data_IF_518163943936
#
_entry.id   IF_518163943936
#
_cell.length_a   1.000
_cell.length_b   1.000
_cell.length_c   1.000
_cell.angle_alpha   90.00
_cell.angle_beta   90.00
_cell.angle_gamma   90.00
#
_symmetry.space_group_name_H-M   'P 1'
#
loop_
_entity.id
_entity.type
_entity.pdbx_description
1 polymer ?
#
# COMPACT_ATOMS: atom_id res chain seq x y z
N UNK A 1 -19.61 10.21 -50.26
CA UNK A 1 -19.01 10.56 -49.35
C UNK A 1 -19.15 9.36 -47.96
N UNK A 2 -18.85 8.45 -47.81
CA UNK A 2 -19.21 7.51 -46.50
C UNK A 2 -17.81 7.78 -45.47
N UNK A 3 -17.75 8.84 -44.52
CA UNK A 3 -17.06 9.70 -43.31
C UNK A 3 -17.27 8.00 -42.87
N UNK A 4 -16.26 6.94 -42.59
CA UNK A 4 -16.43 5.99 -41.41
C UNK A 4 -15.38 6.72 -40.01
N UNK A 5 -16.34 7.09 -39.23
CA UNK A 5 -15.58 7.52 -38.05
C UNK A 5 -14.84 6.05 -37.35
N UNK A 6 -13.35 5.94 -37.55
CA UNK A 6 -13.18 4.61 -36.59
C UNK A 6 -12.74 5.62 -35.26
N UNK A 7 -13.71 5.34 -34.52
CA UNK A 7 -13.55 5.78 -32.94
C UNK A 7 -12.49 5.04 -32.72
N UNK A 8 -11.08 5.34 -32.47
CA UNK A 8 -10.20 4.21 -31.51
C UNK A 8 -10.16 4.48 -30.08
N UNK A 9 -11.05 3.67 -29.61
CA UNK A 9 -11.67 3.85 -28.36
C UNK A 9 -9.96 3.67 -27.75
N UNK A 10 -9.60 4.28 -26.90
CA UNK A 10 -8.56 4.45 -26.64
C UNK A 10 -8.96 3.75 -25.44
N UNK A 11 -7.83 2.79 -24.62
CA UNK A 11 -8.62 2.03 -23.72
C UNK A 11 -8.34 2.61 -22.61
N UNK A 12 -8.86 2.53 -21.58
CA UNK A 12 -9.20 3.42 -20.25
C UNK A 12 -8.07 3.03 -19.43
N UNK A 13 -6.94 3.05 -19.13
CA UNK A 13 -5.94 2.50 -18.25
C UNK A 13 -6.91 2.77 -17.10
N UNK A 14 -7.00 0.97 -16.49
CA UNK A 14 -7.30 1.25 -14.99
C UNK A 14 -6.84 0.67 -13.96
N UNK A 15 -7.19 1.13 -12.89
CA UNK A 15 -6.27 0.59 -11.57
C UNK A 15 -7.55 0.11 -10.38
N UNK A 16 -7.06 -1.21 -9.75
CA UNK A 16 -7.45 -1.76 -8.37
C UNK A 16 -6.81 -0.90 -7.40
N UNK A 17 -7.56 -0.74 -6.43
CA UNK A 17 -7.49 -0.09 -5.04
C UNK A 17 -7.86 -1.40 -4.08
N UNK A 18 -6.98 -1.73 -3.20
CA UNK A 18 -7.37 -2.33 -2.48
C UNK A 18 -7.13 -2.10 -0.74
N UNK A 19 -8.40 -1.78 -0.19
CA UNK A 19 -8.57 -0.68 1.46
C UNK A 19 -8.24 -2.18 2.43
N UNK A 20 -7.16 -2.03 3.15
CA UNK A 20 -6.77 -2.88 4.42
C UNK A 20 -6.91 -2.16 5.83
N UNK A 21 -7.97 -2.42 6.52
CA UNK A 21 -8.82 -0.65 7.08
C UNK A 21 -8.24 -1.66 8.05
N UNK A 22 -6.76 -2.11 8.93
CA UNK A 22 -6.59 -2.67 9.35
C UNK A 22 -5.17 -1.53 10.09
N UNK A 23 -5.01 -1.10 11.26
CA UNK A 23 -3.60 -0.68 11.73
C UNK A 23 -3.39 -1.47 13.25
N UNK A 24 -1.95 -1.38 13.53
CA UNK A 24 -1.33 -2.00 15.28
C UNK A 24 -2.18 -0.77 15.98
N UNK A 25 -2.16 0.19 16.30
CA UNK A 25 -2.24 1.22 16.85
C UNK A 25 -2.99 2.34 16.22
N UNK A 26 -3.52 3.09 16.26
CA UNK A 26 -4.25 4.63 15.78
C UNK A 26 -3.29 5.59 16.04
N UNK A 27 -2.68 6.34 15.04
CA UNK A 27 -2.26 7.60 14.88
C UNK A 27 -2.92 9.17 14.99
N UNK A 28 -2.85 9.96 15.79
CA UNK A 28 -3.31 11.10 16.74
C UNK A 28 -3.76 11.57 15.22
N UNK A 29 -2.76 11.65 14.45
CA UNK A 29 -3.31 12.85 12.96
C UNK A 29 -4.02 12.03 12.14
N UNK A 30 -4.14 10.62 11.75
CA UNK A 30 -4.74 10.07 11.16
C UNK A 30 -6.21 10.20 10.74
N UNK A 31 -6.88 10.56 10.02
CA UNK A 31 -8.35 10.64 9.21
C UNK A 31 -8.75 9.33 8.27
N UNK A 32 -8.01 8.63 8.24
CA UNK A 32 -8.57 7.57 7.37
C UNK A 32 -9.47 6.51 7.87
N UNK A 33 -10.50 5.67 7.21
CA UNK A 33 -10.70 4.94 8.03
C UNK A 33 -9.80 3.13 8.30
N UNK A 34 -10.03 3.36 9.80
CA UNK A 34 -9.02 2.56 10.19
C UNK A 34 -9.49 1.76 11.55
N UNK A 35 -9.28 0.76 11.81
CA UNK A 35 -9.53 -0.33 13.07
C UNK A 35 -8.23 -0.39 13.59
N UNK A 36 -8.17 -0.32 14.93
CA UNK A 36 -6.78 -0.47 15.83
C UNK A 36 -7.22 -2.29 16.64
N UNK A 37 -7.77 -3.09 16.06
CA UNK A 37 -7.78 -4.33 15.89
C UNK A 37 -7.97 -5.48 15.43
N UNK A 38 -7.87 -6.42 15.55
CA UNK A 38 -7.46 -7.94 14.82
C UNK A 38 -8.64 -8.87 14.67
N UNK A 39 -9.84 -8.15 15.63
CA UNK A 39 -10.52 -9.19 15.87
C UNK A 39 -11.77 -9.45 14.83
N UNK A 40 -11.92 -8.45 13.73
CA UNK A 40 -12.60 -8.70 12.19
C UNK A 40 -12.03 -8.93 10.86
N UNK A 41 -10.41 -9.38 11.12
CA UNK A 41 -9.22 -9.36 10.24
C UNK A 41 -9.41 -10.45 9.41
N UNK A 42 -9.64 -11.61 9.56
CA UNK A 42 -10.24 -12.73 9.93
C UNK A 42 -11.05 -12.70 8.47
N UNK A 43 -13.00 -12.57 8.70
CA UNK A 43 -13.98 -11.88 8.39
C UNK A 43 -13.76 -11.31 7.29
N UNK A 44 -12.90 -9.77 7.64
CA UNK A 44 -12.67 -9.01 6.46
C UNK A 44 -11.92 -9.71 5.00
N UNK A 45 -10.86 -10.91 5.46
CA UNK A 45 -9.98 -11.00 3.93
C UNK A 45 -11.13 -11.74 3.60
N UNK A 46 -11.74 -12.71 4.28
CA UNK A 46 -13.37 -13.69 3.49
C UNK A 46 -13.78 -12.86 2.67
N UNK A 47 -14.66 -11.47 3.37
CA UNK A 47 -15.64 -11.05 2.14
C UNK A 47 -14.95 -9.93 1.47
N UNK A 48 -13.63 -9.24 1.61
CA UNK A 48 -12.95 -9.03 0.51
C UNK A 48 -12.97 -9.89 -0.65
N UNK A 49 -12.66 -11.46 -0.26
CA UNK A 49 -12.56 -12.02 -0.97
C UNK A 49 -13.87 -12.40 -2.50
N UNK A 50 -15.07 -12.59 -1.51
CA UNK A 50 -16.15 -12.37 -2.10
C UNK A 50 -16.63 -11.16 -3.07
N UNK A 51 -16.19 -10.17 -2.71
CA UNK A 51 -16.50 -9.08 -3.39
C UNK A 51 -15.70 -8.87 -4.79
N UNK A 52 -14.40 -9.50 -4.43
CA UNK A 52 -13.56 -9.87 -5.79
C UNK A 52 -14.47 -10.69 -6.47
N UNK A 53 -15.05 -11.93 -6.34
CA UNK A 53 -15.06 -12.65 -7.30
C UNK A 53 -16.68 -11.65 -7.76
N UNK A 54 -17.19 -11.32 -6.77
CA UNK A 54 -18.77 -10.06 -7.71
C UNK A 54 -18.61 -9.69 -8.36
N UNK A 55 -17.18 -8.91 -8.66
CA UNK A 55 -16.77 -7.89 -9.12
C UNK A 55 -16.55 -8.50 -10.50
N UNK A 56 -15.59 -9.82 -10.47
CA UNK A 56 -14.98 -10.29 -11.71
C UNK A 56 -15.17 -9.43 -13.15
N UNK A 57 -16.28 -9.08 -13.24
CA UNK A 57 -17.14 -8.24 -14.63
C UNK A 57 -17.18 -6.98 -14.42
N UNK A 58 -16.73 -6.04 -13.55
CA UNK A 58 -16.90 -5.10 -13.09
C UNK A 58 -15.70 -3.93 -14.32
N UNK A 59 -15.05 -4.11 -14.50
CA UNK A 59 -13.82 -3.92 -15.31
C UNK A 59 -13.99 -4.19 -16.84
N UNK A 60 -14.90 -5.22 -16.96
CA UNK A 60 -15.31 -5.58 -18.78
C UNK A 60 -13.62 -5.48 -19.50
N UNK A 61 -13.28 -5.49 -20.28
CA UNK A 61 -12.24 -5.82 -21.10
C UNK A 61 -11.19 -4.91 -21.37
N UNK A 62 -10.91 -3.50 -20.00
CA UNK A 62 -10.38 -2.85 -19.99
C UNK A 62 -9.03 -3.74 -19.05
N UNK A 63 -7.43 -3.09 -19.46
CA UNK A 63 -6.80 -3.53 -19.44
C UNK A 63 -6.11 -2.92 -17.39
N UNK A 64 -5.95 -3.58 -16.21
CA UNK A 64 -5.61 -3.25 -15.43
C UNK A 64 -3.87 -2.60 -15.41
N UNK A 65 -3.60 -1.73 -15.26
CA UNK A 65 -2.56 -0.87 -15.46
C UNK A 65 -1.81 -0.78 -13.74
N UNK A 66 -2.55 -0.47 -12.70
CA UNK A 66 -2.12 -0.34 -11.29
C UNK A 66 -2.76 -1.27 -10.39
N UNK A 67 -2.36 -1.84 -9.69
CA UNK A 67 -2.85 -2.48 -8.55
C UNK A 67 -1.86 -2.05 -6.99
N UNK A 68 -2.68 -1.40 -6.53
CA UNK A 68 -2.52 -0.44 -4.91
C UNK A 68 -3.31 -1.12 -3.37
N UNK A 69 -1.85 -1.55 -2.39
CA UNK A 69 -2.50 -1.74 -1.28
C UNK A 69 -2.38 -0.70 -0.36
N UNK A 70 -3.37 -0.08 -0.10
CA UNK A 70 -3.53 1.09 0.88
C UNK A 70 -4.87 1.14 1.64
N UNK A 71 -4.56 2.14 3.16
CA UNK A 71 -5.74 2.50 4.02
C UNK A 71 -5.31 2.47 5.56
N UNK A 72 -5.03 1.81 5.99
CA UNK A 72 -5.03 1.51 7.44
C UNK A 72 -3.42 1.32 7.06
N UNK A 73 -3.00 0.00 7.17
CA UNK A 73 -1.82 -0.85 7.26
C UNK A 73 -1.95 -1.90 6.75
N UNK A 74 -1.86 -1.79 5.11
CA UNK A 74 -1.15 -2.98 4.61
C UNK A 74 -0.10 -3.84 4.72
N UNK A 75 0.84 -3.83 5.13
CA UNK A 75 1.98 -4.33 5.47
C UNK A 75 1.73 -5.17 7.05
N UNK A 76 0.79 -5.00 8.07
CA UNK A 76 0.37 -5.52 8.93
C UNK A 76 -0.40 -7.02 8.37
N UNK A 77 -0.20 -7.27 7.57
CA UNK A 77 -1.08 -8.78 6.55
C UNK A 77 0.10 -9.73 6.94
N UNK A 78 -0.40 -10.58 7.45
CA UNK A 78 0.60 -11.89 7.09
C UNK A 78 1.22 -12.15 5.76
N UNK A 79 1.61 -13.05 5.56
CA UNK A 79 2.33 -13.17 3.62
C UNK A 79 1.42 -14.16 3.34
N UNK A 80 0.89 -14.78 4.45
CA UNK A 80 -0.49 -15.95 3.59
C UNK A 80 -1.80 -15.09 3.73
N UNK A 81 -2.20 -14.43 4.32
CA UNK A 81 -3.52 -13.38 3.97
C UNK A 81 -3.30 -12.51 2.46
N UNK A 82 -1.47 -12.00 2.70
CA UNK A 82 -1.40 -11.03 1.57
C UNK A 82 -1.66 -11.92 -0.19
N UNK A 83 -1.12 -13.09 0.41
CA UNK A 83 -1.02 -14.37 -1.38
C UNK A 83 -2.32 -14.98 -1.16
N UNK A 84 -3.11 -14.72 -0.31
CA UNK A 84 -4.54 -15.12 -0.55
C UNK A 84 -5.77 -14.18 -1.29
N UNK A 85 -5.33 -12.94 -0.94
CA UNK A 85 -5.96 -11.65 -1.75
C UNK A 85 -5.40 -11.91 -3.16
N UNK A 86 -3.84 -11.49 -3.14
CA UNK A 86 -3.39 -11.43 -4.65
C UNK A 86 -3.44 -12.62 -5.14
N UNK A 87 -4.04 -14.29 -4.60
CA UNK A 87 -4.03 -15.25 -5.53
C UNK A 87 -5.55 -14.64 -6.39
N UNK A 88 -6.71 -13.87 -5.22
CA UNK A 88 -7.97 -13.60 -5.83
C UNK A 88 -8.06 -12.95 -6.61
N UNK A 89 -7.00 -11.87 -6.91
CA UNK A 89 -7.27 -10.91 -7.88
C UNK A 89 -6.96 -11.19 -8.57
N UNK A 90 -5.42 -12.22 -8.77
CA UNK A 90 -5.24 -12.83 -10.16
C UNK A 90 -6.05 -14.01 -11.07
N UNK A 91 -6.97 -14.49 -10.03
CA UNK A 91 -7.59 -15.65 -10.84
C UNK A 91 -8.94 -14.86 -11.46
N UNK A 92 -9.39 -13.98 -11.23
CA UNK A 92 -10.42 -12.39 -11.48
C UNK A 92 -10.20 -11.54 -12.24
N UNK A 93 -9.31 -11.24 -12.54
CA UNK A 93 -8.95 -10.13 -13.13
C UNK A 93 -7.67 -10.28 -14.15
N UNK A 94 -7.45 -9.54 -15.29
CA UNK A 94 -6.18 -9.41 -15.94
C UNK A 94 -5.11 -8.92 -15.62
N UNK A 95 -4.53 -9.19 -14.52
CA UNK A 95 -3.54 -8.59 -14.31
C UNK A 95 -1.82 -8.84 -14.73
N UNK A 96 -2.20 -9.66 -15.68
CA UNK A 96 -0.64 -9.66 -16.56
C UNK A 96 -0.12 -7.99 -17.46
N UNK A 97 -1.02 -7.33 -17.67
CA UNK A 97 0.25 -6.09 -18.01
C UNK A 97 -0.30 -5.04 -16.80
N UNK A 98 -0.12 -5.69 -15.56
CA UNK A 98 0.06 -4.39 -14.70
C UNK A 98 1.16 -3.77 -14.30
N UNK A 99 1.39 -2.61 -14.49
CA UNK A 99 2.98 -1.98 -14.72
C UNK A 99 3.46 -1.53 -13.22
N UNK A 100 2.49 -1.25 -11.97
CA UNK A 100 2.89 -1.26 -10.89
C UNK A 100 1.65 -1.85 -9.82
N UNK A 101 2.70 -2.57 -8.82
CA UNK A 101 1.53 -2.64 -7.28
C UNK A 101 2.38 -2.42 -6.57
N UNK A 102 1.76 -1.24 -5.90
CA UNK A 102 2.12 -0.75 -4.68
C UNK A 102 1.12 -1.16 -3.22
N UNK A 103 2.53 -1.35 -2.44
CA UNK A 103 2.02 -1.77 -0.81
C UNK A 103 2.58 -0.48 -0.32
N UNK A 104 1.52 -0.09 0.94
CA UNK A 104 1.73 0.97 1.84
C UNK A 104 2.32 0.01 2.70
N UNK A 105 3.06 0.52 3.55
CA UNK A 105 3.68 -0.23 4.52
C UNK A 105 4.44 0.78 5.51
N UNK A 106 4.33 0.75 7.49
CA UNK A 106 5.04 1.06 8.19
C UNK A 106 6.79 0.37 8.56
N UNK A 107 7.48 1.85 8.61
CA UNK A 107 8.72 0.93 9.23
C UNK A 107 9.01 -0.35 9.75
N UNK A 108 8.04 -0.35 10.71
CA UNK A 108 8.09 -0.98 11.93
C UNK A 108 7.44 -3.04 11.39
N UNK A 109 7.04 -2.74 9.87
CA UNK A 109 6.50 -4.36 9.13
C UNK A 109 7.52 -4.36 8.48
N UNK A 110 8.72 -3.79 8.22
CA UNK A 110 9.31 -4.11 7.08
C UNK A 110 10.68 -5.07 7.85
N UNK A 111 10.22 -5.88 6.97
CA UNK A 111 11.40 -7.06 7.42
C UNK A 111 11.90 -7.88 5.85
N UNK A 112 13.22 -8.02 6.39
CA UNK A 112 14.07 -8.71 4.82
C UNK A 112 12.96 -9.68 4.05
N UNK A 113 12.51 -10.57 4.99
CA UNK A 113 11.60 -11.76 4.69
C UNK A 113 10.18 -11.00 3.78
N UNK A 114 9.53 -10.16 4.57
CA UNK A 114 8.34 -9.77 4.63
C UNK A 114 8.64 -8.88 2.28
N UNK A 115 9.93 -8.36 2.16
CA UNK A 115 10.61 -7.80 1.21
C UNK A 115 10.40 -9.03 -0.03
N UNK A 116 11.38 -9.91 0.59
CA UNK A 116 11.21 -10.50 -0.88
C UNK A 116 9.72 -11.36 -0.75
N UNK A 117 8.79 -11.47 -0.10
CA UNK A 117 7.99 -12.16 -0.28
C UNK A 117 6.44 -11.07 -0.76
N UNK A 118 6.94 -9.91 -1.08
CA UNK A 118 6.63 -9.00 -1.71
C UNK A 118 6.91 -9.29 -2.71
N UNK A 119 8.24 -8.86 -3.25
CA UNK A 119 8.88 -8.70 -4.54
C UNK A 119 8.31 -10.24 -5.27
N UNK A 120 7.90 -11.18 -4.42
CA UNK A 120 7.24 -12.87 -5.14
C UNK A 120 6.49 -12.68 -5.48
N UNK A 121 5.54 -11.61 -4.63
CA UNK A 121 3.72 -11.23 -4.96
C UNK A 121 3.98 -10.42 -6.47
N UNK A 122 5.22 -9.88 -6.73
CA UNK A 122 5.18 -9.12 -8.01
C UNK A 122 5.13 -7.58 -7.66
N UNK A 123 4.95 -6.84 -6.01
CA UNK A 123 4.73 -5.62 -5.69
C UNK A 123 6.41 -5.25 -6.14
N UNK A 124 6.54 -3.94 -7.23
CA UNK A 124 7.72 -3.58 -7.34
C UNK A 124 7.47 -1.93 -7.04
N UNK A 125 6.57 -1.33 -6.12
CA UNK A 125 6.28 -0.08 -5.23
C UNK A 125 6.43 0.24 -3.86
N UNK A 126 6.81 0.18 -3.08
CA UNK A 126 6.46 0.54 -1.71
C UNK A 126 6.66 2.17 -1.17
N UNK A 127 4.83 2.45 -0.52
CA UNK A 127 4.90 3.58 -0.14
C UNK A 127 5.22 3.85 1.30
N UNK A 128 6.55 4.40 2.02
CA UNK A 128 6.89 4.29 3.58
C UNK A 128 6.09 5.33 4.51
N UNK A 129 5.15 5.32 5.46
CA UNK A 129 4.86 6.15 6.10
C UNK A 129 6.14 6.34 7.58
N UNK A 130 7.01 6.95 7.06
CA UNK A 130 7.39 7.57 7.94
C UNK A 130 7.77 8.45 8.98
N UNK A 131 6.50 9.57 8.33
CA UNK A 131 6.05 10.93 8.70
C UNK A 131 7.20 12.06 9.53
N UNK A 132 8.43 11.27 10.20
CA UNK A 132 9.20 12.25 10.45
C UNK A 132 10.52 11.13 10.71
N UNK A 133 11.77 12.21 11.06
CA UNK A 133 12.95 11.15 11.50
C UNK A 133 13.23 11.63 12.92
N UNK A 134 12.31 12.77 12.84
CA UNK A 134 12.58 13.19 15.38
C UNK A 134 11.53 11.68 16.11
N UNK A 135 12.28 11.43 16.87
CA UNK A 135 11.80 10.26 17.77
C UNK A 135 10.74 10.94 18.53
N UNK A 136 11.20 12.50 18.89
CA UNK A 136 9.96 12.81 20.03
C UNK A 136 8.74 13.47 18.96
N UNK A 137 8.86 13.69 17.88
CA UNK A 137 7.62 13.55 17.13
C UNK A 137 7.17 12.46 16.65
N UNK A 138 7.91 11.87 16.35
CA UNK A 138 6.95 10.64 16.05
C UNK A 138 6.28 9.80 17.77
N UNK A 139 6.86 10.02 18.47
CA UNK A 139 6.22 9.67 20.01
C UNK A 139 4.83 10.60 20.21
N UNK A 140 4.70 12.17 19.77
CA UNK A 140 3.62 12.53 20.16
C UNK A 140 2.60 12.56 18.89
N UNK A 141 2.76 12.09 17.77
CA UNK A 141 2.00 11.39 17.18
C UNK A 141 1.46 9.80 17.14
N UNK A 142 2.33 9.31 18.10
CA UNK A 142 1.88 7.95 18.30
C UNK A 142 1.86 6.81 16.95
N UNK A 143 3.25 7.22 16.35
CA UNK A 143 4.04 6.36 15.77
C UNK A 143 4.80 5.33 16.80
N UNK A 144 5.32 4.06 16.48
CA UNK A 144 5.63 3.27 17.27
C UNK A 144 7.35 2.57 16.73
N UNK A 145 7.41 3.35 15.31
CA UNK A 145 8.99 3.04 15.02
C UNK A 145 10.05 4.34 15.27
N UNK A 146 10.95 3.85 15.31
CA UNK A 146 12.24 5.16 15.53
C UNK A 146 12.73 5.52 14.11
N UNK A 147 13.59 6.74 14.03
CA UNK A 147 14.08 7.67 12.50
C UNK A 147 14.91 6.51 12.33
N UNK A 148 15.86 5.26 13.40
CA UNK A 148 16.71 4.31 12.73
C UNK A 148 15.90 3.41 12.41
N UNK A 149 14.75 2.94 12.88
CA UNK A 149 13.69 2.09 11.99
C UNK A 149 13.75 2.17 10.78
N UNK A 150 12.85 3.49 10.38
CA UNK A 150 12.73 4.32 9.34
C UNK A 150 13.92 4.28 8.34
N UNK A 151 15.33 4.47 8.51
CA UNK A 151 16.20 4.67 7.54
C UNK A 151 16.79 2.92 7.09
N UNK A 152 16.51 2.01 8.23
CA UNK A 152 16.62 1.11 7.92
C UNK A 152 15.59 0.12 7.24
N UNK A 153 14.24 0.55 7.04
CA UNK A 153 13.51 0.10 6.22
C UNK A 153 13.74 0.44 4.45
N UNK A 154 14.12 1.74 4.63
CA UNK A 154 14.31 1.94 2.92
C UNK A 154 15.48 1.36 2.55
N UNK A 155 16.66 1.06 3.24
CA UNK A 155 18.29 0.42 2.77
C UNK A 155 17.55 -0.78 2.40
N UNK A 156 16.85 -1.39 3.68
CA UNK A 156 16.43 -2.87 3.39
C UNK A 156 15.62 -3.04 1.80
N UNK A 157 14.53 -2.13 1.88
CA UNK A 157 13.96 -1.99 0.48
C UNK A 157 14.71 -1.94 -0.77
N UNK A 158 15.69 -1.12 -0.69
CA UNK A 158 16.79 -0.78 -1.82
C UNK A 158 17.57 -2.60 -2.09
N UNK A 159 17.68 -2.90 -1.04
CA UNK A 159 18.76 -3.92 -1.27
C UNK A 159 18.07 -4.93 -1.34
N UNK A 160 16.51 -5.40 -1.30
CA UNK A 160 15.98 -6.40 -1.75
C UNK A 160 15.34 -6.13 -3.20
N UNK A 161 15.86 -5.17 -3.83
CA UNK A 161 15.55 -4.65 -5.06
C UNK A 161 13.82 -3.98 -5.69
N UNK A 162 13.54 -3.27 -4.34
CA UNK A 162 12.72 -1.82 -5.01
C UNK A 162 13.48 -0.47 -5.61
N UNK A 163 13.01 -0.53 -6.78
CA UNK A 163 13.75 0.63 -7.44
C UNK A 163 12.55 1.80 -7.38
N UNK A 164 11.31 1.68 -6.81
CA UNK A 164 10.47 2.38 -6.90
C UNK A 164 10.04 2.56 -5.25
N UNK A 165 10.52 3.63 -4.52
CA UNK A 165 10.45 3.54 -3.27
C UNK A 165 10.18 5.06 -3.05
N UNK A 166 8.93 5.51 -2.32
CA UNK A 166 8.12 6.67 -1.70
C UNK A 166 8.29 6.46 -0.57
N UNK A 167 8.54 7.79 0.41
CA UNK A 167 8.62 8.40 1.51
C UNK A 167 7.22 9.31 1.89
N UNK A 168 6.93 9.43 2.98
CA UNK A 168 5.98 10.02 3.47
C UNK A 168 6.11 10.88 4.71
N UNK A 169 6.10 12.10 4.66
CA UNK A 169 6.67 12.93 5.08
C UNK A 169 5.22 13.94 5.76
N UNK A 170 5.22 14.20 7.10
CA UNK A 170 4.06 15.17 7.80
C UNK A 170 4.57 16.41 8.03
N UNK A 171 4.29 17.55 6.99
CA UNK A 171 4.50 18.84 7.58
C UNK A 171 3.64 19.38 8.46
N UNK A 172 4.12 20.40 9.36
CA UNK A 172 2.92 20.75 10.52
C UNK A 172 2.87 20.48 11.61
N UNK A 173 3.54 19.29 12.25
CA UNK A 173 2.61 18.10 13.21
C UNK A 173 3.29 19.02 14.52
N UNK A 174 2.42 18.82 15.78
CA UNK A 174 2.61 19.48 17.23
C UNK A 174 4.04 19.38 17.41
N UNK A 175 4.67 20.62 17.47
CA UNK A 175 5.90 20.83 18.04
C UNK A 175 6.90 20.97 16.83
N UNK A 176 6.43 20.63 15.52
CA UNK A 176 7.21 20.49 14.57
C UNK A 176 7.89 22.08 14.34
N UNK A 177 8.76 22.14 14.33
CA UNK A 177 9.51 23.28 13.55
C UNK A 177 10.42 23.29 12.44
N UNK A 178 10.88 24.15 11.93
CA UNK A 178 11.48 24.41 11.06
C UNK A 178 12.94 23.56 10.45
N UNK A 179 13.45 23.66 12.02
CA UNK A 179 14.91 22.64 11.90
C UNK A 179 14.50 21.29 11.85
N UNK A 180 13.28 21.32 12.76
CA UNK A 180 12.98 19.41 12.44
C UNK A 180 12.73 19.58 11.07
N UNK A 181 11.99 20.13 9.69
CA UNK A 181 11.61 20.26 8.39
C UNK A 181 13.31 19.97 7.74
N UNK A 182 14.45 20.86 8.62
CA UNK A 182 15.40 20.52 7.09
C UNK A 182 16.56 19.34 8.03
N UNK A 183 16.32 18.44 8.93
CA UNK A 183 16.90 17.55 9.46
C UNK A 183 15.79 16.36 8.86
N UNK A 184 14.43 16.40 8.80
CA UNK A 184 14.11 15.00 8.01
C UNK A 184 14.26 15.08 6.14
#
# INVERSE_FOLDING_TARGET
FVLSFVSKFQKIAMGIYVHIPFCRSKCYYCGFYSVASTQLKKAYIAALGHEIQLRKDYLGTSEVKTLYFGGGTPSWLSMDELTDIVTTLEMNFALNCVAERTIEANPEDITRDKLKGWRALGFNRLSIGIQSFNDEVLKRINRTHTAQDALRSVEWAADSGFENIGIDLILGLPGYTRLHLQHD
#
